data_IF_859624891702
#
_entry.id   IF_859624891702
#
_cell.length_a   1.000
_cell.length_b   1.000
_cell.length_c   1.000
_cell.angle_alpha   90.00
_cell.angle_beta   90.00
_cell.angle_gamma   90.00
#
_symmetry.space_group_name_H-M   'P 1'
#
loop_
_entity.id
_entity.type
_entity.pdbx_description
1 polymer ?
#
# COMPACT_ATOMS: atom_id res chain seq x y z
N UNK A 1 -10.21 -42.54 -5.75
CA UNK A 1 -8.54 -42.69 -4.57
C UNK A 1 -7.60 -41.01 -5.05
N UNK A 2 -8.04 -40.60 -6.00
CA UNK A 2 -7.58 -39.02 -7.20
C UNK A 2 -7.87 -38.07 -6.17
N UNK A 3 -9.26 -38.01 -5.68
CA UNK A 3 -9.73 -36.62 -5.12
C UNK A 3 -9.26 -36.23 -3.47
N UNK A 4 -8.71 -37.61 -2.86
CA UNK A 4 -8.24 -37.58 -1.78
C UNK A 4 -6.81 -37.07 -1.58
N UNK A 5 -5.85 -37.03 -2.93
CA UNK A 5 -4.44 -36.84 -2.35
C UNK A 5 -4.63 -35.38 -3.03
N UNK A 6 -5.91 -34.68 -4.05
CA UNK A 6 -5.91 -33.44 -3.82
C UNK A 6 -5.55 -32.54 -3.24
N UNK A 7 -6.76 -33.04 -1.97
CA UNK A 7 -7.00 -32.44 -1.05
C UNK A 7 -6.23 -32.23 0.11
N UNK A 8 -5.77 -33.26 0.22
CA UNK A 8 -4.52 -33.02 1.16
C UNK A 8 -3.34 -32.40 0.70
N UNK A 9 -2.78 -32.76 0.24
CA UNK A 9 -1.70 -31.60 -0.59
C UNK A 9 -2.07 -30.10 -0.61
N UNK A 10 -3.21 -29.68 -1.31
CA UNK A 10 -3.57 -28.45 -0.96
C UNK A 10 -3.40 -27.54 0.33
N UNK A 11 -4.07 -28.53 1.16
CA UNK A 11 -3.70 -28.09 2.81
C UNK A 11 -2.48 -28.24 3.54
N UNK A 12 -1.67 -28.81 2.87
CA UNK A 12 -0.71 -28.71 3.44
C UNK A 12 0.72 -27.73 2.90
N UNK A 13 0.32 -27.24 1.43
CA UNK A 13 0.28 -26.18 1.21
C UNK A 13 0.12 -25.21 1.08
N UNK A 14 -0.93 -24.53 1.98
CA UNK A 14 -1.76 -23.75 2.56
C UNK A 14 -0.78 -23.85 4.20
N UNK A 15 -0.72 -24.77 4.41
CA UNK A 15 -0.13 -25.03 5.91
C UNK A 15 1.44 -24.46 5.97
N UNK A 16 1.83 -24.83 4.65
CA UNK A 16 3.10 -24.29 4.76
C UNK A 16 3.18 -23.06 4.06
N UNK A 17 2.48 -22.16 3.42
CA UNK A 17 1.91 -21.16 2.93
C UNK A 17 2.12 -20.23 4.70
N UNK A 18 0.82 -20.38 4.97
CA UNK A 18 0.85 -19.78 6.16
C UNK A 18 2.05 -19.55 7.51
N UNK A 19 2.62 -20.79 7.89
CA UNK A 19 4.24 -20.92 8.12
C UNK A 19 4.86 -19.81 7.92
N UNK A 20 5.42 -20.01 6.85
CA UNK A 20 6.36 -19.02 5.94
C UNK A 20 5.75 -17.56 6.12
N UNK A 21 4.75 -17.16 5.70
CA UNK A 21 4.03 -15.62 5.41
C UNK A 21 4.33 -15.61 6.89
N UNK A 22 3.72 -16.24 8.06
CA UNK A 22 4.02 -15.90 9.34
C UNK A 22 5.03 -15.43 10.14
N UNK A 23 6.17 -16.16 9.48
CA UNK A 23 7.59 -16.42 9.86
C UNK A 23 8.13 -14.77 9.56
N UNK A 24 8.15 -14.66 8.04
CA UNK A 24 8.33 -13.64 7.28
C UNK A 24 7.73 -12.09 8.31
N UNK A 25 6.81 -12.40 8.20
CA UNK A 25 5.90 -11.78 8.71
C UNK A 25 6.35 -10.69 10.54
N UNK A 26 6.48 -11.86 11.10
CA UNK A 26 6.83 -11.43 12.07
C UNK A 26 8.33 -11.03 12.67
N UNK A 27 9.07 -11.18 11.78
CA UNK A 27 10.55 -11.09 11.44
C UNK A 27 10.55 -9.82 11.13
N UNK A 28 9.64 -9.19 10.14
CA UNK A 28 9.64 -7.81 9.38
C UNK A 28 9.19 -7.06 10.38
N UNK A 29 8.29 -7.44 11.29
CA UNK A 29 7.19 -6.37 12.49
C UNK A 29 8.41 -6.14 13.63
N UNK A 30 8.89 -7.18 14.09
CA UNK A 30 10.00 -6.91 14.88
C UNK A 30 11.42 -6.18 14.27
N UNK A 31 11.31 -6.34 13.10
CA UNK A 31 12.22 -5.21 12.26
C UNK A 31 11.68 -3.69 11.81
N UNK A 32 10.89 -3.75 11.96
CA UNK A 32 9.74 -2.51 12.30
C UNK A 32 9.74 -1.73 12.83
N UNK A 33 9.86 -2.35 14.71
CA UNK A 33 9.97 -2.01 15.80
C UNK A 33 11.48 -0.91 15.96
N UNK A 34 12.34 -1.90 16.00
CA UNK A 34 13.34 -1.75 16.38
C UNK A 34 14.09 -1.25 15.36
N UNK A 35 14.17 -1.23 13.67
CA UNK A 35 14.51 -0.51 13.22
C UNK A 35 14.02 0.63 12.28
N UNK A 36 12.94 1.44 12.57
CA UNK A 36 12.10 2.10 11.94
C UNK A 36 12.59 2.84 11.03
N UNK A 37 13.85 3.13 10.84
CA UNK A 37 14.62 4.12 9.93
C UNK A 37 15.01 3.00 8.74
N UNK A 38 15.47 1.79 8.91
CA UNK A 38 15.66 0.68 7.73
C UNK A 38 14.99 0.34 6.98
N UNK A 39 13.53 -0.08 7.77
CA UNK A 39 12.55 -0.53 7.43
C UNK A 39 11.64 0.65 6.41
N UNK A 40 11.65 1.79 7.04
CA UNK A 40 11.29 3.15 6.27
C UNK A 40 11.99 3.33 5.14
N UNK A 41 13.17 3.11 4.79
CA UNK A 41 14.08 2.94 3.73
C UNK A 41 13.70 1.99 2.83
N UNK A 42 13.76 0.86 3.23
CA UNK A 42 13.07 -0.47 2.77
C UNK A 42 11.74 -0.01 1.64
N UNK A 43 10.71 0.49 2.19
CA UNK A 43 9.47 0.79 1.88
C UNK A 43 9.50 1.70 0.55
N UNK A 44 10.81 3.14 1.35
CA UNK A 44 10.59 4.34 0.05
C UNK A 44 11.28 3.88 -1.09
N UNK A 45 12.08 2.95 -0.74
CA UNK A 45 13.28 2.47 -2.13
C UNK A 45 12.35 1.47 -3.01
N UNK A 46 11.18 0.90 -2.57
CA UNK A 46 10.19 -0.25 -3.43
C UNK A 46 9.31 0.70 -4.22
N UNK A 47 8.80 1.99 -3.57
CA UNK A 47 8.19 2.69 -3.97
C UNK A 47 8.65 3.94 -5.21
N UNK A 48 9.89 4.10 -5.19
CA UNK A 48 11.26 4.59 -5.90
C UNK A 48 11.00 3.59 -7.02
N UNK A 49 11.57 2.09 -6.86
CA UNK A 49 11.65 1.05 -7.97
C UNK A 49 10.26 0.90 -8.59
N UNK A 50 9.00 1.19 -7.75
CA UNK A 50 7.67 0.87 -8.54
C UNK A 50 7.66 2.28 -9.33
N UNK A 51 7.75 3.57 -8.95
CA UNK A 51 7.85 4.65 -10.04
C UNK A 51 8.73 4.47 -11.19
N UNK A 52 9.60 3.85 -11.27
CA UNK A 52 10.73 3.97 -12.31
C UNK A 52 10.36 2.92 -13.41
N UNK A 53 9.76 1.39 -12.81
CA UNK A 53 8.80 0.31 -13.58
C UNK A 53 7.64 0.95 -14.39
N UNK A 54 7.09 1.45 -13.96
CA UNK A 54 5.31 2.57 -14.44
C UNK A 54 6.29 3.23 -15.56
N UNK A 55 7.18 4.30 -15.02
CA UNK A 55 7.89 4.90 -16.14
C UNK A 55 8.31 4.20 -17.56
N UNK A 56 8.92 3.01 -17.37
CA UNK A 56 9.65 1.92 -18.41
C UNK A 56 8.30 1.74 -18.93
N UNK A 57 7.70 1.15 -18.22
CA UNK A 57 6.29 0.44 -19.18
C UNK A 57 5.69 1.36 -19.81
N UNK A 58 5.36 2.69 -19.38
CA UNK A 58 4.56 3.69 -20.13
C UNK A 58 5.20 4.04 -21.20
N UNK A 59 7.09 4.29 -21.31
CA UNK A 59 7.51 4.58 -22.09
C UNK A 59 7.35 3.94 -23.28
N UNK A 60 7.75 2.41 -22.75
CA UNK A 60 7.58 1.53 -24.11
C UNK A 60 5.94 1.45 -24.31
N UNK A 61 4.74 1.29 -23.41
CA UNK A 61 3.64 1.54 -24.35
C UNK A 61 3.52 3.20 -25.10
N UNK A 62 4.40 4.10 -25.04
CA UNK A 62 4.03 5.44 -25.46
C UNK A 62 4.77 5.19 -27.41
N UNK A 63 5.98 3.84 -27.37
CA UNK A 63 6.13 3.98 -28.35
C UNK A 63 5.76 3.02 -29.36
N UNK A 64 4.68 1.95 -28.45
CA UNK A 64 4.03 1.13 -29.44
C UNK A 64 2.82 1.57 -29.87
N UNK A 65 2.21 2.96 -29.09
CA UNK A 65 1.08 3.28 -29.52
C UNK A 65 1.09 5.18 -30.25
N UNK A 66 2.48 4.94 -31.26
CA UNK A 66 2.40 5.94 -32.28
C UNK A 66 1.70 6.05 -33.45
N UNK A 67 0.98 4.92 -33.67
CA UNK A 67 -0.17 5.46 -35.16
C UNK A 67 -1.77 5.13 -34.74
N UNK A 68 -1.42 5.42 -32.93
CA UNK A 68 -2.71 5.33 -32.64
C UNK A 68 -3.20 6.58 -32.18
N UNK A 69 -2.10 7.32 -31.36
CA UNK A 69 -2.37 8.19 -30.57
C UNK A 69 -2.02 9.77 -31.26
N UNK A 70 -2.67 10.81 -31.59
CA UNK A 70 -2.08 12.23 -32.17
C UNK A 70 -1.14 12.89 -31.45
N UNK A 71 -1.54 12.41 -30.05
CA UNK A 71 -0.66 12.81 -28.91
C UNK A 71 0.62 11.64 -28.05
N UNK A 72 1.15 11.14 -28.95
CA UNK A 72 1.81 9.94 -28.68
C UNK A 72 3.46 10.25 -28.39
N UNK A 73 3.78 11.47 -28.43
CA UNK A 73 4.91 12.60 -28.54
C UNK A 73 5.02 12.86 -26.96
N UNK A 74 3.26 13.52 -26.09
CA UNK A 74 3.42 14.29 -24.99
C UNK A 74 3.55 13.06 -24.10
N UNK A 75 2.88 11.75 -24.42
CA UNK A 75 3.13 10.39 -23.14
C UNK A 75 4.30 10.33 -23.28
N UNK A 76 5.19 10.17 -24.01
CA UNK A 76 6.33 9.42 -24.11
C UNK A 76 7.00 10.39 -23.44
N UNK A 77 7.60 11.68 -23.80
CA UNK A 77 7.62 13.12 -22.78
C UNK A 77 7.77 13.17 -21.26
N UNK A 78 5.94 12.26 -20.93
CA UNK A 78 5.59 12.57 -19.61
C UNK A 78 5.85 11.43 -19.09
N UNK A 79 6.31 10.41 -19.65
CA UNK A 79 6.62 8.80 -19.02
C UNK A 79 8.25 8.66 -19.16
N UNK A 80 9.24 9.82 -20.20
CA UNK A 80 10.32 10.25 -19.68
C UNK A 80 10.70 11.05 -18.35
N UNK A 81 9.81 11.62 -18.15
CA UNK A 81 9.65 12.80 -16.59
C UNK A 81 9.73 11.83 -15.14
N UNK A 82 8.80 11.01 -16.00
CA UNK A 82 8.41 10.18 -14.50
C UNK A 82 9.61 8.81 -14.59
N UNK A 83 10.51 8.27 -15.33
CA UNK A 83 11.58 7.74 -15.44
C UNK A 83 12.69 8.91 -14.32
N UNK A 84 12.63 9.75 -15.05
CA UNK A 84 13.61 10.86 -14.98
C UNK A 84 13.88 10.87 -12.76
N UNK A 85 11.91 11.02 -12.27
CA UNK A 85 11.54 10.97 -11.25
C UNK A 85 11.83 10.12 -10.49
N UNK A 86 11.90 9.02 -10.82
CA UNK A 86 11.72 7.84 -10.11
C UNK A 86 13.38 7.31 -10.13
N UNK A 87 14.27 7.88 -11.16
CA UNK A 87 15.81 8.10 -10.62
C UNK A 87 16.07 9.23 -9.24
N UNK A 88 15.46 10.10 -9.56
CA UNK A 88 15.80 11.15 -8.73
C UNK A 88 15.63 10.77 -7.12
N UNK A 89 14.32 9.67 -6.88
CA UNK A 89 13.63 9.97 -5.98
C UNK A 89 14.80 8.40 -4.97
N UNK A 90 14.98 7.74 -6.03
CA UNK A 90 15.81 6.27 -5.87
C UNK A 90 17.31 7.00 -5.00
N UNK A 91 17.84 8.22 -5.45
CA UNK A 91 18.88 8.93 -5.17
C UNK A 91 18.36 9.75 -3.61
N UNK A 92 17.54 9.88 -3.44
CA UNK A 92 17.74 11.21 -2.50
C UNK A 92 16.55 10.53 -1.93
N UNK A 93 16.25 9.29 -0.55
CA UNK A 93 15.50 8.14 -0.10
C UNK A 93 14.80 9.11 0.78
N UNK A 94 15.40 10.19 1.45
CA UNK A 94 14.65 11.14 2.34
C UNK A 94 12.93 12.29 2.00
N UNK A 95 13.82 12.08 0.38
CA UNK A 95 12.79 13.15 -0.48
C UNK A 95 11.77 12.30 -0.73
N UNK A 96 12.34 11.13 -1.04
CA UNK A 96 10.98 10.13 -1.21
C UNK A 96 9.96 9.61 -0.70
N UNK A 97 10.59 9.33 1.04
CA UNK A 97 9.90 9.65 2.10
C UNK A 97 8.70 10.47 2.69
N UNK A 98 9.41 11.65 1.80
CA UNK A 98 8.36 12.92 1.78
C UNK A 98 7.36 12.60 0.84
N UNK A 99 8.15 12.20 -0.45
CA UNK A 99 7.14 12.32 -1.33
C UNK A 99 5.65 11.41 -1.43
N UNK A 100 5.95 10.08 -0.65
CA UNK A 100 4.96 9.44 -0.70
C UNK A 100 4.44 9.48 0.42
N UNK A 101 4.67 10.38 1.92
CA UNK A 101 4.01 10.77 2.56
C UNK A 101 3.03 11.76 2.49
N UNK A 102 3.13 12.77 1.75
CA UNK A 102 2.33 13.74 1.13
C UNK A 102 1.55 12.94 -0.09
N UNK A 103 1.35 12.16 -0.60
CA UNK A 103 0.73 11.17 -1.50
C UNK A 103 -0.47 10.69 -0.75
N UNK A 104 0.29 9.90 0.28
CA UNK A 104 -0.98 9.28 1.39
C UNK A 104 -1.46 10.54 1.89
N UNK A 105 -0.96 11.57 2.24
CA UNK A 105 -1.82 12.54 2.66
C UNK A 105 -2.76 13.28 2.12
N UNK A 106 -2.78 13.56 0.58
CA UNK A 106 -3.41 13.94 -0.24
C UNK A 106 -4.16 13.20 -0.62
N UNK A 107 -4.32 11.41 -0.70
CA UNK A 107 -5.28 10.44 -1.11
C UNK A 107 -6.54 10.38 0.44
N UNK A 108 -5.91 10.71 1.61
CA UNK A 108 -6.35 10.58 2.36
C UNK A 108 -7.61 11.91 2.61
N UNK A 109 -6.97 13.21 2.10
CA UNK A 109 -7.83 14.07 2.04
C UNK A 109 -9.04 13.95 1.15
N UNK A 110 -8.61 13.20 0.01
CA UNK A 110 -9.26 13.42 -1.57
C UNK A 110 -10.53 12.00 -1.18
N UNK A 111 -10.43 11.16 0.07
CA UNK A 111 -11.00 10.16 -0.12
C UNK A 111 -12.08 10.59 1.59
N UNK A 112 -11.69 11.26 2.42
CA UNK A 112 -12.26 12.51 3.54
C UNK A 112 -13.33 12.75 2.76
N UNK A 113 -13.06 13.58 1.57
CA UNK A 113 -13.93 14.79 1.04
C UNK A 113 -14.84 13.52 0.52
N UNK A 114 -14.85 12.45 -0.29
CA UNK A 114 -15.35 11.95 -0.74
C UNK A 114 -16.69 11.22 0.27
N UNK A 115 -16.08 10.46 0.90
CA UNK A 115 -16.92 10.11 2.60
C UNK A 115 -17.45 11.29 2.79
N UNK A 116 -17.36 12.34 3.06
CA UNK A 116 -18.68 13.32 3.81
C UNK A 116 -19.61 13.92 2.48
N UNK A 117 -19.01 13.56 0.86
CA UNK A 117 -20.36 13.68 0.17
C UNK A 117 -21.16 13.09 0.12
N UNK A 118 -20.68 11.68 0.08
CA UNK A 118 -21.52 10.45 0.02
C UNK A 118 -22.51 10.40 1.32
N UNK A 119 -21.75 10.62 2.52
CA UNK A 119 -22.80 11.30 3.84
C UNK A 119 -23.68 12.34 3.73
N UNK A 120 -23.49 13.19 2.71
CA UNK A 120 -24.49 14.59 2.95
C UNK A 120 -25.19 13.95 1.49
N UNK A 121 -25.09 13.42 0.57
CA UNK A 121 -25.67 13.68 -0.90
C UNK A 121 -26.03 12.06 -1.16
N UNK A 122 -25.51 11.16 -0.63
CA UNK A 122 -26.36 10.20 -1.47
C UNK A 122 -27.40 9.42 -1.09
N UNK A 123 -28.38 9.14 -1.62
CA UNK A 123 -29.70 8.53 -1.81
C UNK A 123 -29.80 7.12 -1.66
N UNK A 124 -28.59 6.34 -1.96
CA UNK A 124 -28.37 5.48 -1.04
C UNK A 124 -29.35 4.68 0.28
N UNK A 125 -29.49 3.62 0.00
CA UNK A 125 -30.28 3.03 1.67
C UNK A 125 -29.04 2.80 2.34
N UNK A 126 -28.21 2.09 2.32
CA UNK A 126 -27.00 1.62 2.28
C UNK A 126 -26.27 2.75 3.49
N UNK A 127 -26.20 3.57 2.33
CA UNK A 127 -25.75 4.78 2.60
C UNK A 127 -26.20 5.76 4.08
N UNK A 128 -27.30 6.27 3.54
CA UNK A 128 -28.13 6.63 4.14
C UNK A 128 -28.66 6.02 5.75
N UNK A 129 -29.14 4.83 6.21
CA UNK A 129 -29.01 4.50 7.38
C UNK A 129 -27.57 4.20 8.26
N UNK A 130 -26.42 4.73 7.39
CA UNK A 130 -25.09 4.93 8.02
C UNK A 130 -24.57 6.06 7.89
N UNK A 131 -25.23 7.12 7.78
CA UNK A 131 -25.04 8.67 7.40
C UNK A 131 -23.35 9.20 8.24
N UNK A 132 -23.64 8.57 9.63
CA UNK A 132 -22.95 9.09 10.59
C UNK A 132 -21.48 8.24 10.33
N UNK A 133 -21.17 7.08 9.97
CA UNK A 133 -19.95 6.86 9.55
C UNK A 133 -19.39 7.20 8.64
N UNK A 134 -19.97 7.57 7.25
CA UNK A 134 -19.45 8.37 6.57
C UNK A 134 -19.09 9.42 6.61
N UNK A 135 -19.82 10.76 7.55
CA UNK A 135 -19.46 11.81 8.12
C UNK A 135 -18.54 11.56 9.02
N UNK A 136 -18.07 11.14 9.71
CA UNK A 136 -17.17 11.20 10.95
C UNK A 136 -15.82 9.90 10.30
N UNK A 137 -16.11 9.63 9.23
CA UNK A 137 -14.82 8.65 8.64
C UNK A 137 -14.42 9.29 7.46
N UNK A 138 -15.41 10.41 6.92
CA UNK A 138 -14.96 11.94 5.50
C UNK A 138 -14.08 12.99 7.01
N UNK A 139 -14.59 13.13 8.13
CA UNK A 139 -14.21 14.12 8.25
C UNK A 139 -12.57 13.62 9.47
N UNK A 140 -12.33 12.50 9.88
CA UNK A 140 -11.33 11.58 10.44
C UNK A 140 -10.15 12.04 9.04
N UNK A 141 -10.55 11.54 7.90
CA UNK A 141 -9.85 11.23 7.06
C UNK A 141 -9.53 12.54 6.31
N UNK A 142 -9.70 13.69 6.56
CA UNK A 142 -9.51 15.24 6.23
C UNK A 142 -8.36 15.49 7.22
N UNK A 143 -8.85 15.18 8.32
CA UNK A 143 -7.96 15.76 9.58
C UNK A 143 -6.92 14.92 9.46
N UNK A 144 -6.93 13.61 9.41
CA UNK A 144 -5.76 12.74 9.34
C UNK A 144 -4.72 13.12 8.43
N UNK A 145 -5.48 13.70 7.11
CA UNK A 145 -4.83 13.64 6.15
C UNK A 145 -3.80 15.29 6.06
N UNK A 146 -4.68 15.77 6.73
CA UNK A 146 -3.81 17.43 7.15
C UNK A 146 -2.80 17.49 8.30
N UNK A 147 -3.09 16.35 8.76
CA UNK A 147 -1.85 15.85 10.24
C UNK A 147 -0.63 15.44 9.23
N UNK A 148 -1.15 14.47 8.68
CA UNK A 148 -0.28 13.53 7.38
C UNK A 148 1.23 14.85 6.89
N UNK A 149 0.33 15.53 6.29
CA UNK A 149 1.12 16.43 5.21
C UNK A 149 1.45 17.65 6.02
N UNK A 150 1.39 18.20 7.47
CA UNK A 150 1.86 18.88 8.13
C UNK A 150 3.16 18.37 8.78
N UNK A 151 3.25 16.95 9.03
CA UNK A 151 4.33 16.04 9.81
C UNK A 151 4.78 15.08 9.16
N UNK A 152 5.14 15.37 7.81
CA UNK A 152 5.41 14.27 7.49
C UNK A 152 6.51 13.32 8.28
N UNK A 153 7.66 13.79 8.76
CA UNK A 153 8.70 12.62 8.93
C UNK A 153 8.15 12.10 10.22
N UNK A 154 7.40 12.68 10.92
CA UNK A 154 6.55 11.96 12.16
C UNK A 154 5.20 10.88 11.76
N UNK A 155 4.84 10.93 10.57
CA UNK A 155 3.81 10.27 10.09
C UNK A 155 4.69 8.98 9.66
N UNK A 156 5.77 9.31 8.76
CA UNK A 156 6.30 7.65 8.04
C UNK A 156 6.98 6.87 9.43
N UNK A 157 7.44 7.44 10.84
CA UNK A 157 7.84 7.08 11.85
C UNK A 157 6.24 6.23 12.05
N UNK A 158 5.61 7.10 12.18
CA UNK A 158 4.28 6.16 13.02
C UNK A 158 3.47 5.37 11.95
N UNK A 159 3.86 5.55 10.71
CA UNK A 159 3.44 4.64 9.58
C UNK A 159 4.23 3.16 9.62
N UNK A 160 5.57 3.43 10.31
CA UNK A 160 6.33 2.07 10.14
C UNK A 160 6.12 1.10 11.75
N UNK A 161 5.77 1.75 12.61
CA UNK A 161 5.57 0.95 13.87
C UNK A 161 4.54 0.78 14.12
N UNK A 162 2.86 0.98 12.97
CA UNK A 162 1.77 0.65 12.98
C UNK A 162 1.77 -0.66 12.22
N UNK A 163 2.32 -0.26 11.20
CA UNK A 163 2.36 -1.50 10.20
C UNK A 163 3.52 -2.58 10.71
N UNK A 164 4.70 -2.01 11.89
CA UNK A 164 5.42 -3.35 12.52
C UNK A 164 4.54 -4.45 13.45
N UNK A 165 3.78 -3.16 14.35
CA UNK A 165 2.85 -4.17 14.70
C UNK A 165 1.70 -5.18 14.76
N UNK A 166 0.95 -4.33 13.01
CA UNK A 166 0.66 -5.21 12.59
C UNK A 166 0.67 -5.82 12.45
N UNK A 167 1.73 -6.13 11.27
CA UNK A 167 2.79 -7.28 11.34
C UNK A 167 2.88 -8.67 11.83
N UNK A 168 3.36 -8.24 13.49
CA UNK A 168 3.37 -8.56 14.75
C UNK A 168 2.28 -9.63 15.06
N UNK A 169 1.46 -9.31 15.18
CA UNK A 169 -0.50 -9.46 15.38
C UNK A 169 -0.65 -10.52 13.82
N UNK A 170 -0.41 -10.00 13.07
CA UNK A 170 -1.10 -11.18 11.92
C UNK A 170 0.18 -12.09 11.24
N UNK A 171 0.93 -11.99 11.52
CA UNK A 171 2.22 -13.22 11.81
C UNK A 171 1.77 -14.15 12.26
N UNK A 172 1.55 -13.61 14.03
CA UNK A 172 1.80 -14.67 15.14
C UNK A 172 0.15 -15.33 14.53
N UNK A 173 -0.79 -14.95 14.44
CA UNK A 173 -1.82 -15.26 14.24
C UNK A 173 -1.95 -16.44 12.79
N UNK A 174 -1.12 -16.20 11.64
CA UNK A 174 -1.18 -17.07 10.92
C UNK A 174 -0.01 -18.35 11.10
N UNK A 175 0.98 -18.01 12.10
CA UNK A 175 1.18 -19.61 12.74
C UNK A 175 0.31 -19.88 13.44
N UNK A 176 -0.39 -19.38 14.58
CA UNK A 176 -1.08 -20.24 15.05
C UNK A 176 -2.59 -20.82 14.58
N UNK A 177 -3.17 -20.15 13.04
CA UNK A 177 -3.91 -21.24 12.49
C UNK A 177 -3.37 -22.45 11.72
N UNK A 178 -2.29 -22.28 11.09
CA UNK A 178 -1.04 -23.17 10.42
C UNK A 178 -1.10 -24.12 11.33
N UNK A 179 -0.74 -24.21 12.49
CA UNK A 179 -0.66 -25.24 13.68
C UNK A 179 -2.15 -25.63 14.13
N UNK A 180 -3.36 -25.27 14.47
CA UNK A 180 -4.70 -25.67 14.18
C UNK A 180 -5.23 -26.46 12.60
N UNK A 181 -4.95 -25.70 11.60
CA UNK A 181 -5.45 -26.43 10.51
C UNK A 181 -4.33 -28.41 10.00
N UNK A 182 -3.10 -28.32 11.05
CA UNK A 182 -1.88 -29.45 11.03
C UNK A 182 -2.68 -30.10 12.03
N UNK A 183 -3.84 -30.02 13.28
CA UNK A 183 -3.69 -30.50 14.01
C UNK A 183 -5.11 -31.24 13.68
N UNK A 184 -6.26 -30.88 13.04
CA UNK A 184 -7.56 -31.05 12.26
C UNK A 184 -6.73 -32.21 11.20
#
# INVERSE_FOLDING_TARGET
MAKYNVTENLKDQFVGLLVTQGVVAVLFGIAALFWPGLTATLFISMFGIFILVLGIIGFIFSLLGMDRISLWWLQMLFNLVIIGVGVYLLRNPEVTGQVVILFVGFTLIAHGIVDAISGLFSKDKEVADNRWIYLIGGALGIVAGVVVIAHPAATGLMFVWALGLYLLIRGSLDIGLAFRLRAE
#
